data_IF_440506783250
#
_entry.id   IF_440506783250
#
_cell.length_a   1.000
_cell.length_b   1.000
_cell.length_c   1.000
_cell.angle_alpha   90.00
_cell.angle_beta   90.00
_cell.angle_gamma   90.00
#
_symmetry.space_group_name_H-M   'P 1'
#
loop_
_entity.id
_entity.type
_entity.pdbx_description
1 polymer ?
#
# COMPACT_ATOMS: atom_id res chain seq x y z
N UNK A 1 -16.05 3.64 5.45
CA UNK A 1 -15.10 3.60 6.39
C UNK A 1 -15.15 1.89 7.04
N UNK A 2 -16.08 0.95 6.42
CA UNK A 2 -15.94 0.31 7.61
C UNK A 2 -15.45 -0.97 7.67
N UNK A 3 -15.62 -1.99 6.39
CA UNK A 3 -15.58 -3.44 6.68
C UNK A 3 -13.78 -3.62 6.88
N UNK A 4 -12.98 -2.90 6.40
CA UNK A 4 -11.49 -3.03 5.77
C UNK A 4 -10.83 -2.72 7.46
N UNK A 5 -11.46 -1.38 8.21
CA UNK A 5 -11.23 -0.89 8.73
C UNK A 5 -11.63 -1.87 10.57
N UNK A 6 -13.01 -1.81 10.65
CA UNK A 6 -13.36 -3.12 11.13
C UNK A 6 -12.90 -4.21 11.05
N UNK A 7 -12.86 -5.33 10.59
CA UNK A 7 -11.82 -6.63 10.20
C UNK A 7 -11.03 -6.27 10.84
N UNK A 8 -9.98 -5.26 10.02
CA UNK A 8 -8.45 -5.36 10.94
C UNK A 8 -8.01 -5.05 12.40
N UNK A 9 -9.35 -4.32 12.32
CA UNK A 9 -9.26 -3.93 14.14
C UNK A 9 -9.89 -4.79 15.04
N UNK A 10 -10.58 -4.99 14.59
CA UNK A 10 -11.23 -6.26 15.47
C UNK A 10 -10.43 -7.84 15.81
N UNK A 11 -9.51 -8.23 15.49
CA UNK A 11 -9.07 -9.58 15.34
C UNK A 11 -7.85 -9.40 16.05
N UNK A 12 -7.53 -10.29 16.79
CA UNK A 12 -6.10 -10.00 17.44
C UNK A 12 -4.78 -10.17 16.88
N UNK A 13 -4.77 -11.34 15.72
CA UNK A 13 -4.25 -11.27 14.44
C UNK A 13 -5.04 -11.97 13.27
N UNK A 14 -4.57 -10.74 12.20
CA UNK A 14 -5.07 -10.85 11.12
C UNK A 14 -4.49 -11.85 10.24
N UNK A 15 -3.87 -12.71 10.60
CA UNK A 15 -3.27 -14.17 10.07
C UNK A 15 -4.08 -15.48 10.81
N UNK A 16 -4.73 -14.79 11.86
CA UNK A 16 -6.20 -16.07 11.77
C UNK A 16 -7.43 -15.75 11.36
N UNK A 17 -7.53 -14.96 10.38
CA UNK A 17 -8.74 -14.53 9.88
C UNK A 17 -8.98 -15.68 9.00
N UNK A 18 -10.27 -16.05 8.42
CA UNK A 18 -10.33 -17.17 7.40
C UNK A 18 -9.71 -15.99 5.97
N UNK A 19 -9.32 -17.13 5.15
CA UNK A 19 -8.33 -16.35 4.10
C UNK A 19 -9.28 -15.84 3.07
N UNK A 20 -10.62 -16.25 2.80
CA UNK A 20 -11.76 -15.79 1.77
C UNK A 20 -12.14 -14.10 2.50
N UNK A 21 -12.03 -13.78 3.77
CA UNK A 21 -12.28 -12.78 4.50
C UNK A 21 -11.18 -11.86 4.54
N UNK A 22 -9.93 -12.11 4.50
CA UNK A 22 -8.33 -11.63 4.42
C UNK A 22 -8.12 -10.98 2.55
N UNK A 23 -8.88 -12.03 2.14
CA UNK A 23 -8.33 -11.56 0.57
C UNK A 23 -9.82 -10.82 0.22
N UNK A 24 -10.89 -10.86 0.77
CA UNK A 24 -11.78 -9.26 0.54
C UNK A 24 -11.72 -8.18 0.92
N UNK A 25 -10.64 -8.61 2.16
CA UNK A 25 -10.82 -6.82 2.70
C UNK A 25 -9.03 -6.62 1.78
N UNK A 26 -8.26 -6.93 1.37
CA UNK A 26 -7.23 -7.08 0.43
C UNK A 26 -7.83 -6.42 -0.59
N UNK A 27 -8.61 -6.92 -1.42
CA UNK A 27 -9.10 -6.87 -2.80
C UNK A 27 -10.28 -5.66 -2.57
N UNK A 28 -11.18 -5.47 -1.68
CA UNK A 28 -11.55 -4.19 -1.69
C UNK A 28 -10.95 -2.82 -1.45
N UNK A 29 -10.02 -2.73 -0.73
CA UNK A 29 -8.77 -2.48 -0.93
C UNK A 29 -7.91 -2.16 -1.77
N UNK A 30 -7.30 -2.78 -2.91
CA UNK A 30 -6.89 -2.62 -4.36
C UNK A 30 -7.76 -1.98 -5.22
N UNK A 31 -9.34 -2.79 -5.12
CA UNK A 31 -10.13 -1.21 -6.02
C UNK A 31 -10.78 -0.43 -5.94
N UNK A 32 -10.58 0.22 -4.57
CA UNK A 32 -10.22 1.30 -3.71
C UNK A 32 -9.13 1.94 -4.80
N UNK A 33 -7.76 1.85 -4.93
CA UNK A 33 -6.73 2.26 -5.90
C UNK A 33 -7.43 2.44 -7.18
N UNK A 34 -7.85 1.28 -7.77
CA UNK A 34 -7.97 1.46 -9.26
C UNK A 34 -9.57 2.80 -9.27
N UNK A 35 -10.78 2.73 -8.82
CA UNK A 35 -11.64 3.84 -9.19
C UNK A 35 -10.71 5.33 -8.68
N UNK A 36 -9.77 5.33 -7.76
CA UNK A 36 -9.61 6.57 -7.44
C UNK A 36 -8.56 6.93 -8.23
N UNK A 37 -7.30 5.99 -9.18
CA UNK A 37 -6.87 6.47 -10.44
C UNK A 37 -7.69 6.46 -11.66
N UNK A 38 -8.85 5.78 -11.33
CA UNK A 38 -9.55 6.39 -12.99
C UNK A 38 -10.28 7.90 -12.53
N UNK A 39 -10.69 8.10 -11.91
CA UNK A 39 -11.59 9.23 -11.26
C UNK A 39 -10.53 10.46 -11.61
N UNK A 40 -9.37 10.49 -11.34
CA UNK A 40 -8.48 11.49 -11.47
C UNK A 40 -7.93 11.50 -12.79
N UNK A 41 -8.16 10.42 -13.55
CA UNK A 41 -7.23 10.69 -14.46
C UNK A 41 -6.10 10.02 -15.00
N UNK A 42 -5.44 9.88 -13.69
CA UNK A 42 -4.25 9.74 -13.16
C UNK A 42 -3.44 8.36 -13.92
N UNK A 43 -2.99 8.33 -15.15
CA UNK A 43 -2.86 7.08 -15.38
C UNK A 43 -0.86 6.35 -14.56
N UNK A 44 -0.76 7.29 -14.06
CA UNK A 44 0.38 6.94 -13.21
C UNK A 44 0.14 6.52 -12.05
N UNK A 45 -1.13 6.61 -11.41
CA UNK A 45 -1.41 5.98 -9.96
C UNK A 45 -1.74 7.17 -8.87
N UNK A 46 -1.94 6.50 -7.92
CA UNK A 46 -1.63 7.78 -6.67
C UNK A 46 -0.55 8.04 -5.97
N UNK A 47 -0.74 9.64 -5.93
CA UNK A 47 0.68 9.94 -5.33
C UNK A 47 -0.05 10.44 -4.08
N UNK A 48 1.64 10.84 -3.29
CA UNK A 48 1.51 10.79 -1.88
C UNK A 48 0.20 11.92 -1.43
N UNK A 49 -0.16 12.89 -2.36
CA UNK A 49 -1.09 13.77 -1.68
C UNK A 49 -2.51 13.34 -2.03
N UNK A 50 -2.83 11.85 -2.31
CA UNK A 50 -4.13 11.09 -2.08
C UNK A 50 -4.30 10.28 -0.74
N UNK A 51 -3.25 10.99 0.10
CA UNK A 51 -3.29 9.62 1.26
C UNK A 51 -2.95 10.60 2.83
N UNK A 52 -2.82 11.93 2.73
CA UNK A 52 -3.32 12.86 3.10
C UNK A 52 -4.27 13.84 3.27
N UNK A 53 -4.64 14.96 4.37
CA UNK A 53 -5.23 15.70 4.72
C UNK A 53 -5.10 16.70 4.09
N UNK A 54 -4.97 17.84 2.93
CA UNK A 54 -4.81 18.52 2.12
C UNK A 54 -5.88 19.77 2.48
N UNK A 55 -5.15 20.66 3.66
CA UNK A 55 -6.14 22.15 4.01
C UNK A 55 -6.78 22.96 2.93
N UNK A 56 -8.08 22.77 2.94
CA UNK A 56 -8.63 23.48 1.58
C UNK A 56 -9.22 24.86 2.52
N UNK A 57 -8.77 25.75 1.82
CA UNK A 57 -8.77 27.43 1.84
C UNK A 57 -10.05 28.00 1.43
N UNK A 58 -10.94 28.39 2.28
CA UNK A 58 -12.05 29.25 1.75
C UNK A 58 -12.50 29.54 0.89
N UNK A 59 -12.45 29.36 -0.43
CA UNK A 59 -13.02 30.57 -1.74
C UNK A 59 -11.62 30.31 -2.90
N UNK A 60 -10.52 29.35 -2.47
CA UNK A 60 -9.96 28.97 -3.83
C UNK A 60 -9.89 27.38 -3.90
N UNK A 61 -10.47 27.01 -5.33
CA UNK A 61 -9.82 25.77 -5.80
C UNK A 61 -8.90 25.41 -5.70
N UNK A 62 -9.05 23.89 -5.30
CA UNK A 62 -7.60 23.14 -4.47
C UNK A 62 -6.64 23.37 -6.03
N UNK A 63 -5.47 24.02 -5.45
CA UNK A 63 -4.64 24.07 -6.34
C UNK A 63 -4.10 22.46 -7.02
N UNK A 64 -4.64 22.32 -8.44
CA UNK A 64 -4.20 21.24 -9.20
C UNK A 64 -2.74 20.73 -9.64
N UNK A 65 -1.48 21.85 -9.50
CA UNK A 65 -0.83 21.90 -9.99
C UNK A 65 0.73 22.01 -9.41
N UNK A 66 0.53 22.41 -7.96
CA UNK A 66 1.66 22.60 -6.96
C UNK A 66 2.41 21.73 -6.32
N UNK A 67 3.22 21.16 -7.08
CA UNK A 67 4.18 20.26 -6.48
C UNK A 67 5.05 20.57 -5.43
N UNK A 68 4.25 20.66 -4.32
CA UNK A 68 5.03 20.79 -3.06
C UNK A 68 5.93 19.30 -2.66
N UNK A 69 6.67 20.03 -1.97
CA UNK A 69 7.98 18.88 -1.07
C UNK A 69 7.40 17.76 -0.84
N UNK A 70 7.86 16.78 -0.79
CA UNK A 70 7.14 15.48 -0.21
C UNK A 70 7.36 15.45 1.20
N UNK A 71 8.26 16.23 2.13
CA UNK A 71 8.22 16.82 3.41
C UNK A 71 7.16 17.33 3.82
N UNK A 72 6.57 18.23 3.14
CA UNK A 72 4.92 18.86 2.95
C UNK A 72 3.84 17.95 3.37
N UNK A 73 3.82 16.84 3.00
CA UNK A 73 3.08 15.72 2.60
C UNK A 73 3.33 15.22 3.61
N UNK A 74 4.62 14.56 4.33
CA UNK A 74 4.61 13.96 5.84
C UNK A 74 4.40 14.58 6.36
N UNK A 75 4.45 15.93 6.69
CA UNK A 75 4.09 16.56 7.71
C UNK A 75 2.49 16.62 8.36
N UNK A 76 1.76 16.51 7.22
CA UNK A 76 -0.08 16.16 7.04
C UNK A 76 -0.26 15.13 7.51
N UNK A 77 -0.97 15.19 8.37
CA UNK A 77 -1.78 14.07 8.91
C UNK A 77 -2.96 13.32 7.87
N UNK A 78 -2.67 11.74 8.56
CA UNK A 78 -3.56 10.73 7.02
C UNK A 78 -4.74 11.52 6.97
N UNK A 79 -5.48 11.31 5.55
CA UNK A 79 -6.91 10.89 5.68
C UNK A 79 -7.29 9.61 5.56
N UNK A 80 -8.53 9.40 5.53
CA UNK A 80 -9.58 8.17 5.64
C UNK A 80 -8.49 6.86 4.70
N UNK A 81 -8.56 7.30 3.98
CA UNK A 81 -7.41 6.16 2.92
C UNK A 81 -6.16 6.08 3.37
N UNK A 82 -5.78 7.10 3.81
CA UNK A 82 -4.21 7.08 4.50
C UNK A 82 -4.30 6.23 5.82
N UNK A 83 -4.91 6.61 6.75
CA UNK A 83 -5.26 5.80 7.79
C UNK A 83 -5.46 4.13 8.07
N UNK A 84 -6.37 3.77 6.50
CA UNK A 84 -6.34 2.21 6.28
C UNK A 84 -5.31 1.92 5.72
N UNK A 85 -4.59 2.32 4.94
CA UNK A 85 -3.51 1.96 4.43
C UNK A 85 -2.27 1.58 4.79
N UNK A 86 -2.21 2.51 6.07
CA UNK A 86 -1.31 2.67 7.76
C UNK A 86 -1.77 1.36 8.22
N UNK A 87 -2.78 0.90 8.66
CA UNK A 87 -3.22 -0.32 9.16
C UNK A 87 -3.21 -1.42 8.36
N UNK A 88 -3.44 -1.31 6.86
CA UNK A 88 -3.52 -2.40 6.38
C UNK A 88 -1.77 -3.06 6.42
N UNK A 89 -0.99 -2.28 5.97
CA UNK A 89 0.53 -2.49 6.11
C UNK A 89 1.12 -2.53 7.51
N UNK A 90 0.94 -1.94 8.95
CA UNK A 90 1.07 -2.59 10.03
C UNK A 90 0.51 -3.70 10.37
N UNK A 91 -0.96 -4.35 9.61
CA UNK A 91 -1.14 -5.13 10.10
C UNK A 91 -0.90 -6.71 9.93
N UNK A 92 0.54 -7.19 9.58
CA UNK A 92 1.04 -8.55 9.16
C UNK A 92 -0.04 -9.24 8.40
N UNK A 93 -1.45 -8.82 7.91
CA UNK A 93 -2.12 -9.16 6.66
C UNK A 93 -1.47 -10.36 5.61
N UNK A 94 0.04 -9.93 5.41
CA UNK A 94 0.83 -10.61 4.28
C UNK A 94 1.52 -11.47 4.98
N UNK A 95 1.44 -12.10 6.15
CA UNK A 95 2.43 -12.84 7.07
C UNK A 95 1.36 -14.06 6.62
N UNK A 96 -0.38 -13.88 6.43
CA UNK A 96 -1.42 -14.87 5.86
C UNK A 96 -0.63 -15.95 5.72
N UNK A 97 -0.85 -17.39 5.80
CA UNK A 97 -0.44 -18.60 5.09
C UNK A 97 -0.86 -19.03 4.11
N UNK A 98 -2.38 -18.39 3.47
CA UNK A 98 -2.83 -18.67 2.50
C UNK A 98 -2.35 -18.00 1.20
N UNK A 99 -1.81 -18.58 0.25
CA UNK A 99 -0.90 -17.98 -1.24
C UNK A 99 -1.93 -16.97 -2.21
N UNK A 100 -2.95 -17.13 -1.88
CA UNK A 100 -3.82 -15.99 -2.78
C UNK A 100 -3.53 -14.39 -1.69
N UNK A 101 -4.16 -15.00 -0.23
CA UNK A 101 -3.74 -13.66 0.47
C UNK A 101 -2.58 -13.16 0.21
N UNK A 102 -1.56 -13.68 0.11
CA UNK A 102 -0.01 -13.09 -0.13
C UNK A 102 -0.08 -12.37 -1.45
N UNK A 103 -0.55 -13.04 -1.94
CA UNK A 103 -0.68 -12.56 -3.86
C UNK A 103 -1.04 -10.72 -3.52
N UNK A 104 -2.22 -10.90 -2.99
CA UNK A 104 -3.18 -9.81 -3.03
C UNK A 104 -2.74 -8.88 -1.88
N UNK A 105 -1.49 -9.22 -1.04
CA UNK A 105 -1.59 -8.38 -0.46
C UNK A 105 -0.44 -7.53 -1.20
N UNK A 106 0.43 -8.46 -1.93
CA UNK A 106 1.80 -8.30 -2.66
C UNK A 106 0.57 -6.88 -4.17
N UNK A 107 -0.22 -7.18 -4.62
CA UNK A 107 -0.67 -6.44 -5.61
C UNK A 107 -0.98 -4.96 -5.03
N UNK A 108 -1.19 -4.98 -3.13
CA UNK A 108 -1.66 -3.71 -2.77
C UNK A 108 -0.40 -2.79 -2.58
N UNK A 109 0.56 -3.42 -2.35
CA UNK A 109 2.04 -2.94 -1.67
C UNK A 109 2.20 -2.05 -3.43
N UNK A 110 2.18 -2.89 -4.33
CA UNK A 110 2.75 -2.21 -5.58
C UNK A 110 1.21 -1.32 -5.95
N UNK A 111 0.25 -0.98 -5.73
CA UNK A 111 -0.86 -0.29 -5.90
C UNK A 111 -0.25 1.13 -5.34
N UNK A 112 0.16 0.68 -4.10
CA UNK A 112 0.17 1.88 -2.70
C UNK A 112 1.45 2.03 -2.75
N UNK A 113 2.46 1.48 -3.70
CA UNK A 113 3.76 2.04 -3.46
C UNK A 113 4.56 3.46 -2.93
N UNK A 114 3.80 4.92 -3.44
CA UNK A 114 3.90 5.77 -2.90
C UNK A 114 3.49 6.03 -1.56
N UNK A 115 2.77 5.01 -1.14
CA UNK A 115 2.90 4.95 0.37
C UNK A 115 4.06 5.02 1.16
N UNK A 116 4.57 4.14 0.92
CA UNK A 116 6.00 3.73 1.35
C UNK A 116 7.49 4.81 1.08
N UNK A 117 6.74 5.81 0.18
CA UNK A 117 7.52 6.71 -0.13
C UNK A 117 7.35 8.16 1.06
N UNK A 118 5.96 8.27 1.13
CA UNK A 118 5.30 9.27 1.94
C UNK A 118 5.76 8.49 3.48
N UNK A 119 5.81 7.60 3.83
CA UNK A 119 5.77 6.63 5.14
C UNK A 119 6.89 5.47 4.92
N UNK A 120 8.03 6.21 5.07
CA UNK A 120 9.13 5.29 4.90
C UNK A 120 9.44 4.32 6.35
N UNK A 121 8.70 4.25 6.99
CA UNK A 121 8.62 3.31 8.53
C UNK A 121 7.63 2.41 7.67
N UNK A 122 7.21 2.11 6.99
CA UNK A 122 5.92 0.77 6.10
C UNK A 122 7.42 -0.25 5.32
N UNK A 123 8.55 0.36 4.93
CA UNK A 123 8.96 0.27 3.91
C UNK A 123 10.06 -1.32 4.19
N UNK A 124 10.26 -1.10 5.60
CA UNK A 124 11.03 -2.59 5.83
C UNK A 124 10.37 -4.00 6.20
N UNK A 125 8.93 -3.49 6.21
CA UNK A 125 7.97 -5.26 6.79
C UNK A 125 7.75 -5.51 5.07
N UNK A 126 7.81 -4.60 3.99
CA UNK A 126 6.60 -4.58 3.02
C UNK A 126 8.30 -5.42 2.14
N UNK A 127 10.00 -4.72 2.27
CA UNK A 127 10.65 -5.80 2.27
C UNK A 127 10.95 -6.54 2.54
N UNK A 128 10.66 -6.78 3.40
CA UNK A 128 10.94 -8.26 3.92
C UNK A 128 10.09 -9.38 3.59
N UNK A 129 8.81 -9.50 3.90
CA UNK A 129 7.66 -10.24 3.19
C UNK A 129 8.03 -10.24 1.65
N UNK A 130 8.88 -9.41 0.79
CA UNK A 130 9.27 -9.48 -0.29
C UNK A 130 10.37 -10.64 -0.96
N UNK A 131 11.40 -10.52 0.45
CA UNK A 131 12.70 -11.03 0.16
C UNK A 131 13.00 -12.62 0.99
N UNK A 132 11.76 -12.98 1.95
CA UNK A 132 11.36 -14.46 2.36
C UNK A 132 10.71 -15.58 1.27
N UNK A 133 9.33 -16.73 2.11
CA UNK A 133 9.69 -17.46 1.37
C UNK A 133 7.93 -17.18 1.24
N UNK A 134 7.45 -15.69 1.12
CA UNK A 134 6.38 -15.26 1.35
C UNK A 134 5.98 -14.46 -0.41
N UNK A 135 7.70 -14.13 -1.08
CA UNK A 135 7.85 -12.95 -2.11
C UNK A 135 8.60 -14.01 -3.14
N UNK A 136 9.93 -13.27 -2.83
CA UNK A 136 10.95 -13.90 -4.43
C UNK A 136 11.82 -15.74 -3.94
N UNK A 137 11.20 -16.05 -2.30
CA UNK A 137 11.51 -17.54 -2.27
C UNK A 137 10.64 -18.41 -2.32
N UNK A 138 9.25 -18.16 -2.68
CA UNK A 138 8.24 -18.84 -3.28
C UNK A 138 8.50 -20.03 -3.91
N UNK A 139 7.96 -20.69 -3.14
CA UNK A 139 8.24 -22.00 -3.80
C UNK A 139 7.30 -22.86 -4.96
N UNK A 140 6.36 -21.94 -4.99
CA UNK A 140 5.11 -22.39 -6.54
C UNK A 140 5.28 -21.37 -7.61
N UNK A 141 6.24 -21.45 -8.57
CA UNK A 141 6.95 -21.31 -9.66
C UNK A 141 5.83 -20.18 -10.31
N UNK A 142 4.92 -20.49 -10.32
CA UNK A 142 3.90 -19.63 -11.49
C UNK A 142 3.38 -18.05 -10.25
N UNK A 143 3.57 -18.55 -9.43
CA UNK A 143 3.72 -17.08 -8.20
C UNK A 143 4.72 -16.54 -7.91
N UNK A 144 5.78 -17.41 -8.00
CA UNK A 144 6.97 -16.08 -7.48
C UNK A 144 7.64 -15.35 -9.16
N UNK A 145 7.07 -15.95 -10.25
CA UNK A 145 7.49 -14.99 -11.31
C UNK A 145 6.51 -13.79 -11.10
N UNK A 146 5.22 -14.00 -10.98
CA UNK A 146 4.67 -12.71 -10.61
C UNK A 146 5.19 -12.05 -9.35
N UNK A 147 5.41 -12.41 -8.02
CA UNK A 147 6.03 -11.68 -7.25
C UNK A 147 7.36 -11.16 -7.74
N UNK A 148 8.00 -11.84 -8.40
CA UNK A 148 9.82 -11.51 -8.80
C UNK A 148 8.98 -10.08 -10.03
N UNK A 149 8.11 -9.89 -10.56
CA UNK A 149 7.22 -9.00 -11.30
C UNK A 149 6.72 -7.44 -10.45
N UNK A 150 6.12 -7.73 -9.63
CA UNK A 150 5.63 -7.27 -8.59
C UNK A 150 7.07 -6.30 -7.60
N UNK A 151 7.86 -7.21 -7.28
CA UNK A 151 8.75 -6.81 -6.81
C UNK A 151 10.15 -5.82 -7.57
N UNK A 152 10.26 -6.07 -8.69
CA UNK A 152 10.36 -4.72 -9.79
C UNK A 152 9.96 -3.68 -9.66
N UNK A 153 8.48 -3.80 -10.17
CA UNK A 153 8.02 -2.49 -9.95
C UNK A 153 7.76 -2.07 -8.42
N UNK A 154 7.88 -2.14 -7.47
CA UNK A 154 8.06 -2.10 -5.89
C UNK A 154 9.22 -1.25 -5.68
N UNK A 155 10.22 -1.79 -6.47
CA UNK A 155 11.68 -1.21 -5.57
C UNK A 155 11.63 -0.42 -6.96
N UNK A 156 11.32 -0.47 -8.26
CA UNK A 156 11.66 0.97 -9.47
C UNK A 156 10.51 2.48 -8.42
N UNK A 157 9.44 2.12 -8.06
CA UNK A 157 8.18 2.90 -7.78
C UNK A 157 9.01 3.61 -6.55
N UNK A 158 8.83 2.89 -5.28
CA UNK A 158 9.83 3.08 -4.22
C UNK A 158 11.37 3.82 -4.05
N UNK A 159 12.07 3.31 -5.19
CA UNK A 159 13.81 3.98 -5.09
C UNK A 159 14.49 4.85 -4.23
N UNK A 160 13.21 6.17 -3.88
CA UNK A 160 13.46 7.37 -3.54
C UNK A 160 13.57 7.09 -2.29
N UNK A 161 12.56 6.51 -1.59
CA UNK A 161 12.65 5.92 0.09
C UNK A 161 13.82 5.20 0.36
N UNK A 162 14.63 4.43 -0.40
CA UNK A 162 15.56 3.21 -0.47
C UNK A 162 16.78 3.98 0.32
N UNK A 163 17.32 3.87 1.07
CA UNK A 163 18.16 4.15 1.76
C UNK A 163 19.72 3.60 0.80
N UNK A 164 20.30 4.84 0.47
CA UNK A 164 21.45 4.49 -0.57
C UNK A 164 22.46 3.48 -0.11
N UNK A 165 22.59 3.42 1.39
CA UNK A 165 23.19 2.53 1.80
C UNK A 165 23.25 0.74 1.58
N UNK A 166 21.62 0.52 0.51
CA UNK A 166 20.93 -0.89 0.81
C UNK A 166 21.35 -1.15 -0.50
N UNK A 167 21.85 -0.29 -1.60
CA UNK A 167 21.38 -0.49 -2.79
C UNK A 167 23.24 -0.69 -3.20
#
# INVERSE_FOLDING_TARGET
QTLVANTLGSVASPTELPWEQAEVCLYAAFSCGEILSSIRGNKIGLGAHSYVQIPSEPGKAPARNVRQSLSVYQALPPNTLGEILQLLFRSRIGDHAHPVVQLQYFECVVRYASCFVLWPDLLPNALEAFLDQRGLCQPHLGMRRRLNYLFYRFVRDTRTAIPSEIV
#
